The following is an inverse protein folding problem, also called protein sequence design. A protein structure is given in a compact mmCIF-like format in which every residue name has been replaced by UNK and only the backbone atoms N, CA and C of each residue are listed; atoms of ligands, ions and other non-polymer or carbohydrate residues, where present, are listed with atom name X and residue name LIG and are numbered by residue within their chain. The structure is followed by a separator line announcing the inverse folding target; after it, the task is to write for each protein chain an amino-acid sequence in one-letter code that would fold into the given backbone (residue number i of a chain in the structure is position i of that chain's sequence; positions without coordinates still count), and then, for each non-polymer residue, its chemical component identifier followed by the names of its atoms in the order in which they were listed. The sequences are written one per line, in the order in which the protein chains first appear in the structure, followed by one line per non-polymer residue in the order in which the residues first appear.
data_IF_187962159027
#
_entry.id   IF_187962159027
#
_cell.length_a   1.000
_cell.length_b   1.000
_cell.length_c   1.000
_cell.angle_alpha   90.00
_cell.angle_beta   90.00
_cell.angle_gamma   90.00
#
_symmetry.space_group_name_H-M   'P 1'
#
loop_
_entity.id
_entity.type
_entity.pdbx_description
1 polymer ?
#
# COMPACT_ATOMS: atom_id res chain seq x y z
N UNK A 1 -4.50 15.38 -10.97
CA UNK A 1 -3.92 15.91 -9.31
C UNK A 1 -3.89 14.72 -8.88
N UNK A 2 -4.68 13.11 -8.72
CA UNK A 2 -3.96 12.39 -8.03
C UNK A 2 -5.70 11.39 -8.39
N UNK A 3 -6.16 10.48 -7.14
CA UNK A 3 -7.38 9.51 -7.40
C UNK A 3 -8.04 9.48 -6.37
N UNK A 4 -9.44 9.23 -6.55
CA UNK A 4 -10.34 9.49 -5.53
C UNK A 4 -11.08 7.75 -5.22
N UNK A 5 -11.57 7.43 -4.09
CA UNK A 5 -11.57 6.09 -3.64
C UNK A 5 -13.35 6.28 -2.97
N UNK A 6 -13.71 5.87 -3.33
CA UNK A 6 -15.31 5.51 -2.86
C UNK A 6 -15.56 4.71 -1.97
N UNK A 7 -15.34 4.40 -0.95
CA UNK A 7 -16.45 2.97 0.12
C UNK A 7 -17.68 3.34 0.69
N UNK A 8 -18.46 2.14 -0.32
CA UNK A 8 -19.86 2.21 0.32
C UNK A 8 -19.42 1.31 1.81
N UNK A 9 -20.39 2.15 3.27
CA UNK A 9 -20.45 1.23 4.24
C UNK A 9 -21.85 1.05 4.93
N UNK A 10 -22.34 -0.06 5.64
CA UNK A 10 -23.89 0.12 6.23
C UNK A 10 -24.74 1.27 6.51
N UNK A 11 -24.27 2.50 6.59
CA UNK A 11 -24.67 3.82 6.66
C UNK A 11 -24.48 5.04 6.15
N UNK A 12 -23.25 4.86 5.25
CA UNK A 12 -23.04 6.45 4.26
C UNK A 12 -21.96 5.56 3.80
N UNK A 13 -21.18 6.58 2.71
CA UNK A 13 -20.36 6.43 1.30
C UNK A 13 -19.36 7.11 1.91
N UNK A 14 -18.12 6.07 2.69
CA UNK A 14 -16.85 7.19 2.96
C UNK A 14 -16.18 7.36 1.29
N UNK A 15 -15.68 8.74 1.11
CA UNK A 15 -15.06 9.27 0.10
C UNK A 15 -13.84 10.20 0.37
N UNK A 16 -12.88 9.97 -0.60
CA UNK A 16 -11.99 11.00 -0.45
C UNK A 16 -11.06 10.98 -1.71
N UNK A 17 -9.97 12.11 -1.95
CA UNK A 17 -9.26 12.64 -2.74
C UNK A 17 -7.59 12.13 -2.16
N UNK A 18 -6.90 11.57 -2.98
CA UNK A 18 -5.75 11.63 -2.59
C UNK A 18 -4.57 12.36 -3.67
N UNK A 19 -3.67 13.11 -3.39
CA UNK A 19 -3.25 13.86 -4.39
C UNK A 19 -1.60 14.32 -3.87
N UNK A 20 -0.99 14.74 -4.68
CA UNK A 20 0.72 15.00 -4.53
C UNK A 20 0.16 16.38 -4.35
N UNK A 21 0.91 17.20 -3.01
CA UNK A 21 1.02 18.56 -2.81
C UNK A 21 2.04 19.18 -3.15
N UNK A 22 3.16 18.54 -3.99
CA UNK A 22 4.21 19.37 -5.29
C UNK A 22 3.48 19.55 -6.52
N UNK A 23 2.45 19.14 -6.67
CA UNK A 23 1.55 19.14 -8.31
C UNK A 23 0.31 19.74 -8.17
N UNK A 24 -0.22 19.61 -6.88
CA UNK A 24 -1.42 20.29 -6.99
C UNK A 24 -1.97 20.71 -5.46
N UNK A 25 -2.47 22.16 -5.92
CA UNK A 25 -2.39 22.60 -3.84
C UNK A 25 -4.03 22.06 -3.56
N UNK A 26 -4.12 22.38 -1.95
CA UNK A 26 -5.29 21.67 -0.96
C UNK A 26 -6.62 22.47 -1.79
N UNK A 27 -6.39 23.77 -2.45
CA UNK A 27 -7.50 24.39 -2.67
C UNK A 27 -8.52 23.61 -4.02
N UNK A 28 -7.52 23.78 -4.75
CA UNK A 28 -7.55 23.00 -6.32
C UNK A 28 -8.00 21.25 -6.32
N UNK A 29 -7.29 20.83 -5.18
CA UNK A 29 -7.79 19.32 -4.83
C UNK A 29 -9.12 19.33 -4.43
N UNK A 30 -9.81 20.40 -3.59
CA UNK A 30 -10.76 20.02 -3.00
C UNK A 30 -11.88 20.80 -4.23
N UNK A 31 -11.68 21.64 -4.91
CA UNK A 31 -12.59 21.88 -6.00
C UNK A 31 -12.72 20.74 -6.85
N UNK A 32 -11.86 20.14 -7.33
CA UNK A 32 -11.76 18.70 -8.33
C UNK A 32 -12.89 17.66 -7.16
N UNK A 33 -12.57 17.63 -6.32
CA UNK A 33 -13.73 16.89 -5.59
C UNK A 33 -14.66 16.94 -5.41
N UNK A 34 -15.04 18.21 -4.87
CA UNK A 34 -16.22 18.77 -4.95
C UNK A 34 -17.21 18.87 -6.52
N UNK A 35 -16.62 18.93 -7.38
CA UNK A 35 -16.93 18.90 -9.25
C UNK A 35 -17.17 17.62 -9.19
N UNK A 36 -15.97 16.48 -9.14
CA UNK A 36 -16.90 14.97 -9.04
C UNK A 36 -17.92 14.70 -8.62
N UNK A 37 -17.99 14.87 -7.80
CA UNK A 37 -19.73 14.21 -6.61
C UNK A 37 -20.49 15.70 -6.46
N UNK A 38 -20.55 16.23 -7.61
CA UNK A 38 -21.85 17.77 -7.87
C UNK A 38 -21.78 18.36 -6.76
N UNK A 39 -20.65 18.68 -6.10
CA UNK A 39 -20.91 19.30 -4.75
C UNK A 39 -21.74 18.65 -3.84
N UNK A 40 -21.67 17.28 -3.70
CA UNK A 40 -22.79 16.47 -2.75
C UNK A 40 -22.25 15.76 -1.63
N UNK A 41 -20.62 16.62 -1.46
CA UNK A 41 -19.81 16.15 -0.39
C UNK A 41 -19.64 16.94 0.39
N UNK A 42 -19.54 16.84 1.78
CA UNK A 42 -18.67 17.90 2.62
C UNK A 42 -17.65 17.10 2.61
N UNK A 43 -16.13 18.29 2.66
CA UNK A 43 -15.16 18.13 3.53
C UNK A 43 -15.02 18.10 4.46
N UNK A 44 -14.54 16.76 5.49
CA UNK A 44 -14.12 16.66 7.16
C UNK A 44 -13.26 17.49 7.25
N UNK A 45 -12.11 16.98 6.25
CA UNK A 45 -11.07 16.44 6.71
C UNK A 45 -9.86 16.64 6.29
N UNK A 46 -8.47 17.58 5.93
CA UNK A 46 -7.65 17.22 5.14
C UNK A 46 -6.48 16.52 6.21
N UNK A 47 -5.63 15.51 5.60
CA UNK A 47 -4.99 14.75 6.11
C UNK A 47 -3.56 14.86 5.36
N UNK A 48 -2.35 15.03 5.75
CA UNK A 48 -1.27 15.31 5.69
C UNK A 48 -0.45 14.05 5.83
N UNK A 49 0.32 13.15 4.85
CA UNK A 49 1.39 12.26 5.14
C UNK A 49 2.85 12.52 4.17
N UNK A 50 3.37 11.53 4.99
CA UNK A 50 4.88 11.17 4.28
C UNK A 50 4.69 9.81 4.49
N UNK A 51 4.76 9.01 3.35
CA UNK A 51 4.96 7.36 3.53
C UNK A 51 6.17 7.00 4.01
N UNK A 52 6.07 5.84 5.16
CA UNK A 52 7.02 5.69 6.11
C UNK A 52 6.46 4.00 6.56
N UNK A 53 8.14 3.64 6.70
CA UNK A 53 7.89 2.32 7.96
C UNK A 53 9.21 2.57 8.80
N UNK A 54 8.84 1.43 10.03
CA UNK A 54 9.93 1.84 10.96
C UNK A 54 11.36 0.67 10.50
N UNK A 55 12.54 0.68 10.53
CA UNK A 55 13.26 0.05 10.64
C UNK A 55 13.59 -1.09 11.22
N UNK A 56 13.22 -0.87 12.60
CA UNK A 56 12.53 -2.36 13.70
C UNK A 56 11.04 -1.80 14.13
N UNK A 57 10.59 -3.14 13.90
CA UNK A 57 8.74 -3.02 14.39
C UNK A 57 8.73 -3.93 15.79
N UNK A 58 9.47 -4.98 16.23
CA UNK A 58 9.90 -5.53 17.33
C UNK A 58 11.44 -4.82 17.91
N UNK A 59 11.31 -4.24 18.96
CA UNK A 59 12.28 -3.58 19.43
C UNK A 59 12.30 -3.91 21.43
N UNK A 60 13.10 -5.07 21.75
CA UNK A 60 13.05 -5.09 23.32
C UNK A 60 11.68 -5.48 23.43
N UNK A 61 11.16 -5.42 24.52
CA UNK A 61 9.48 -5.32 24.77
C UNK A 61 8.36 -4.66 24.02
N UNK A 62 8.34 -4.07 22.87
CA UNK A 62 7.58 -3.04 22.48
C UNK A 62 7.68 -3.68 21.06
N UNK A 63 6.26 -4.15 20.50
CA UNK A 63 5.79 -4.47 19.10
C UNK A 63 5.29 -3.01 18.56
N UNK A 64 5.08 -2.40 17.24
CA UNK A 64 4.96 -1.52 16.98
C UNK A 64 3.96 -2.03 15.72
N UNK A 65 2.42 -1.61 15.42
CA UNK A 65 1.23 -2.26 14.62
C UNK A 65 0.95 -1.00 14.54
N UNK A 66 0.29 -1.62 13.18
CA UNK A 66 -0.61 0.25 12.18
C UNK A 66 0.37 0.86 12.10
N UNK A 67 -0.36 1.98 12.51
CA UNK A 67 0.01 3.52 11.77
C UNK A 67 1.44 3.75 13.04
N UNK A 68 1.86 2.96 14.29
CA UNK A 68 2.90 3.23 14.98
C UNK A 68 4.04 2.30 13.87
N UNK A 69 3.54 0.95 13.44
CA UNK A 69 4.53 0.39 12.73
C UNK A 69 5.05 1.06 11.44
N UNK A 70 4.10 1.83 10.55
CA UNK A 70 4.18 2.53 9.64
C UNK A 70 2.81 2.55 8.65
N UNK A 71 2.65 3.62 7.21
CA UNK A 71 1.99 4.22 6.53
C UNK A 71 2.35 4.13 5.16
N UNK A 72 1.84 3.69 4.55
CA UNK A 72 2.29 3.87 2.83
C UNK A 72 1.16 4.64 2.95
N UNK A 73 0.04 4.21 2.21
CA UNK A 73 -1.08 4.96 1.61
C UNK A 73 -2.54 4.27 1.28
N UNK A 74 -3.71 5.05 1.09
CA UNK A 74 -4.94 4.39 1.19
C UNK A 74 -5.25 3.19 0.21
N UNK A 75 -4.23 3.37 -0.90
CA UNK A 75 -5.20 2.45 -2.05
C UNK A 75 -4.47 0.78 -1.43
N UNK A 76 -5.34 -0.09 -1.71
CA UNK A 76 -5.28 -1.24 -1.80
C UNK A 76 -5.51 -1.58 -0.29
N UNK A 77 -5.89 -0.76 0.68
CA UNK A 77 -6.25 -0.78 2.13
C UNK A 77 -4.85 -1.50 2.72
N UNK A 78 -4.29 -1.47 2.37
CA UNK A 78 -2.66 -2.08 3.16
C UNK A 78 -2.12 -1.59 4.42
N UNK A 79 -2.57 -0.76 4.99
CA UNK A 79 -2.00 0.10 6.20
C UNK A 79 -3.26 -1.05 7.47
N UNK A 80 -4.43 -1.65 7.24
CA UNK A 80 -5.32 -2.51 7.66
C UNK A 80 -5.23 -3.76 7.67
N UNK A 81 -4.89 -4.30 6.61
CA UNK A 81 -3.93 -5.59 6.31
C UNK A 81 -2.83 -6.17 7.09
N UNK A 82 -1.74 -4.91 7.21
CA UNK A 82 -0.34 -5.15 7.32
C UNK A 82 -0.78 -5.23 8.59
N UNK A 83 -1.42 -3.91 9.43
CA UNK A 83 -2.03 -4.45 11.39
C UNK A 83 -2.10 -5.70 11.82
N UNK A 84 -2.93 -6.55 11.04
CA UNK A 84 -3.56 -8.00 10.92
C UNK A 84 -2.65 -8.36 10.75
N UNK A 85 -2.10 -8.79 9.58
CA UNK A 85 -0.31 -9.07 9.43
C UNK A 85 0.16 -9.39 10.41
N UNK A 86 0.50 -8.23 10.56
CA UNK A 86 1.52 -8.05 12.03
C UNK A 86 1.15 -8.55 13.30
N UNK A 87 -0.14 -8.83 13.48
CA UNK A 87 -0.56 -9.00 14.70
C UNK A 87 -0.62 -10.97 14.95
N UNK A 88 -1.18 -11.12 13.23
CA UNK A 88 -1.12 -12.36 12.93
C UNK A 88 0.62 -13.46 13.23
N UNK A 89 1.47 -12.79 12.86
CA UNK A 89 2.85 -13.03 13.06
C UNK A 89 3.54 -13.00 14.11
N UNK A 90 2.83 -12.02 14.76
CA UNK A 90 3.32 -11.74 16.27
C UNK A 90 2.96 -13.05 16.87
N UNK A 91 1.89 -13.29 17.33
CA UNK A 91 1.05 -14.44 17.92
C UNK A 91 1.68 -15.62 17.63
N UNK A 92 1.99 -16.02 15.84
CA UNK A 92 2.42 -17.13 15.14
C UNK A 92 3.82 -17.78 15.50
N UNK A 93 4.43 -16.62 15.84
CA UNK A 93 6.45 -16.91 16.15
C UNK A 93 6.75 -16.77 17.59
N UNK A 94 5.62 -16.13 18.77
CA UNK A 94 5.39 -16.49 19.86
C UNK A 94 5.06 -17.65 20.25
N UNK A 95 3.92 -18.09 19.58
CA UNK A 95 3.62 -19.55 19.69
C UNK A 95 4.68 -20.43 19.69
N UNK A 96 5.17 -20.39 18.43
CA UNK A 96 6.51 -21.56 17.80
C UNK A 96 7.37 -21.63 18.93
N UNK A 97 7.54 -20.75 19.93
CA UNK A 97 8.77 -20.81 21.32
C UNK A 97 10.02 -20.36 20.53
N UNK A 98 10.28 -20.05 19.58
CA UNK A 98 11.79 -19.72 19.48
C UNK A 98 12.29 -18.69 20.95
N UNK A 99 13.35 -18.27 21.01
CA UNK A 99 14.07 -17.92 22.01
C UNK A 99 13.65 -16.10 21.48
N UNK A 100 13.63 -14.97 22.40
CA UNK A 100 12.85 -13.76 22.11
C UNK A 100 13.72 -13.00 20.99
N UNK A 101 15.04 -13.01 20.93
CA UNK A 101 16.03 -12.43 20.23
C UNK A 101 15.76 -13.24 18.84
N UNK A 102 15.76 -14.74 18.42
CA UNK A 102 15.88 -14.91 17.44
C UNK A 102 14.17 -14.79 16.83
N UNK A 103 12.85 -14.60 17.49
CA UNK A 103 11.50 -14.20 17.62
C UNK A 103 11.67 -13.08 16.63
N UNK A 104 11.97 -11.96 17.34
CA UNK A 104 12.06 -10.55 17.31
C UNK A 104 12.75 -9.97 15.85
N UNK A 105 14.03 -10.75 15.55
CA UNK A 105 14.69 -10.65 14.13
C UNK A 105 14.23 -11.22 13.00
N UNK A 106 13.32 -12.36 13.35
CA UNK A 106 11.95 -12.72 12.40
C UNK A 106 11.51 -12.10 12.02
N UNK A 107 10.33 -11.58 12.95
CA UNK A 107 9.55 -10.86 13.08
C UNK A 107 9.88 -9.54 12.18
N UNK A 108 10.67 -8.93 12.71
CA UNK A 108 11.27 -8.17 11.90
C UNK A 108 11.42 -7.87 10.27
N UNK A 109 12.21 -9.05 10.37
CA UNK A 109 12.55 -9.40 9.05
C UNK A 109 11.06 -9.59 7.75
N UNK A 110 10.32 -10.02 8.57
CA UNK A 110 9.05 -10.59 7.78
C UNK A 110 7.81 -9.10 7.87
N UNK A 111 7.92 -8.39 8.61
CA UNK A 111 7.17 -7.28 8.34
C UNK A 111 7.88 -6.49 7.09
N UNK A 112 9.18 -6.02 7.28
CA UNK A 112 10.24 -5.36 6.67
C UNK A 112 9.23 -5.52 4.95
N UNK A 113 9.83 -7.41 4.69
CA UNK A 113 9.22 -7.71 3.39
C UNK A 113 7.66 -6.91 3.39
N UNK A 114 6.74 -7.55 3.65
CA UNK A 114 5.70 -7.23 3.69
C UNK A 114 5.66 -5.37 2.97
N UNK A 115 5.79 -4.76 4.01
CA UNK A 115 6.03 -3.21 3.35
C UNK A 115 6.61 -3.06 2.53
N UNK A 116 7.81 -3.39 2.09
CA UNK A 116 8.43 -3.40 0.92
C UNK A 116 7.89 -3.45 -0.44
N UNK A 117 7.41 -5.03 -0.13
CA UNK A 117 6.36 -5.51 -1.47
C UNK A 117 5.06 -5.11 -1.65
N UNK A 118 4.14 -4.48 -0.36
CA UNK A 118 3.10 -3.15 -0.53
C UNK A 118 3.94 -2.06 -1.52
N UNK A 119 4.64 -1.85 -0.82
CA UNK A 119 5.35 -0.22 -1.64
C UNK A 119 5.64 -0.22 -3.01
N UNK A 120 5.89 -2.00 -3.66
CA UNK A 120 6.19 -2.11 -4.88
C UNK A 120 5.02 -2.70 -5.53
N UNK A 121 3.93 -2.90 -4.94
CA UNK A 121 2.62 -3.38 -5.60
C UNK A 121 2.00 -2.06 -5.64
N UNK A 122 2.16 -1.25 -4.90
CA UNK A 122 1.75 0.18 -4.79
C UNK A 122 2.20 1.34 -6.04
N UNK A 123 3.37 1.49 -5.62
CA UNK A 123 3.63 2.21 -6.83
C UNK A 123 3.96 1.45 -8.60
N UNK A 124 3.00 -0.25 -8.76
CA UNK A 124 3.23 -0.54 -9.96
C UNK A 124 1.25 0.10 -10.22
N UNK A 125 0.71 0.37 -9.08
CA UNK A 125 0.13 1.33 -9.65
C UNK A 125 -0.39 2.63 -10.48
N UNK A 126 0.50 3.43 -9.89
CA UNK A 126 1.08 4.64 -10.54
C UNK A 126 2.02 4.79 -11.98
N UNK A 127 3.17 3.76 -11.57
CA UNK A 127 3.53 3.68 -13.09
C UNK A 127 2.75 3.03 -14.54
N UNK A 128 2.32 2.26 -14.26
CA UNK A 128 1.26 1.41 -15.12
C UNK A 128 0.12 1.71 -16.19
N UNK A 129 -0.24 3.03 -15.88
CA UNK A 129 -0.99 3.48 -16.43
C UNK A 129 -1.15 4.45 -17.64
N UNK A 130 -1.80 4.80 -18.75
CA UNK A 130 -1.89 5.69 -20.12
C UNK A 130 -2.09 6.88 -19.51
N UNK A 131 -2.69 7.17 -18.58
CA UNK A 131 -3.17 8.64 -18.28
C UNK A 131 -1.96 9.69 -18.68
N UNK A 132 -2.84 10.55 -19.08
CA UNK A 132 -2.08 12.02 -19.47
C UNK A 132 -2.12 13.58 -18.62
N UNK A 133 -2.61 13.48 -17.60
CA UNK A 133 -2.39 14.36 -16.39
C UNK A 133 -1.02 14.57 -15.58
N UNK A 134 -0.95 15.39 -15.55
CA UNK A 134 0.86 15.82 -14.95
C UNK A 134 0.78 14.98 -13.73
N UNK A 135 -0.19 14.36 -12.98
CA UNK A 135 0.31 13.67 -11.90
C UNK A 135 0.57 12.36 -12.42
N UNK A 136 0.19 11.73 -13.32
CA UNK A 136 0.36 10.53 -13.49
C UNK A 136 1.49 10.68 -14.68
N UNK A 137 1.95 11.24 -14.89
CA UNK A 137 3.30 11.45 -16.20
C UNK A 137 4.81 11.80 -14.50
N UNK A 138 4.00 12.60 -13.94
CA UNK A 138 5.15 12.41 -12.86
C UNK A 138 5.23 11.21 -11.85
N UNK A 139 3.99 10.64 -11.82
CA UNK A 139 4.30 9.14 -11.22
C UNK A 139 5.45 8.10 -12.03
N UNK A 140 4.62 7.99 -13.19
CA UNK A 140 5.67 7.56 -14.39
C UNK A 140 6.97 7.11 -14.68
N UNK A 141 7.25 8.73 -13.77
CA UNK A 141 9.15 8.36 -13.73
C UNK A 141 9.50 8.37 -12.13
N UNK A 142 8.84 7.24 -11.48
CA UNK A 142 9.43 6.63 -10.44
C UNK A 142 10.08 5.50 -10.89
N UNK A 143 11.06 5.00 -9.89
CA UNK A 143 11.39 3.74 -10.17
C UNK A 143 10.86 1.91 -10.04
N UNK A 144 10.97 1.62 -10.96
CA UNK A 144 10.59 0.25 -11.93
C UNK A 144 10.49 -0.48 -10.35
N UNK A 145 10.12 -1.12 -9.82
CA UNK A 145 9.85 -1.89 -9.03
C UNK A 145 10.40 -3.08 -9.05
N UNK A 146 11.33 -4.26 -8.21
CA UNK A 146 12.30 -5.16 -8.77
C UNK A 146 11.01 -6.18 -9.46
N UNK A 147 10.21 -6.13 -8.11
CA UNK A 147 9.03 -7.09 -8.18
C UNK A 147 8.62 -7.25 -9.64
N UNK A 148 8.18 -5.72 -9.78
CA UNK A 148 7.46 -5.71 -11.15
C UNK A 148 7.84 -6.44 -12.38
N UNK A 149 9.40 -6.06 -12.48
CA UNK A 149 10.10 -6.48 -13.43
C UNK A 149 9.98 -8.02 -13.58
N UNK A 150 9.91 -8.26 -12.13
CA UNK A 150 10.09 -10.31 -12.41
C UNK A 150 8.85 -10.53 -12.95
N UNK A 151 7.41 -10.13 -12.14
CA UNK A 151 6.29 -10.72 -12.47
C UNK A 151 5.66 -10.55 -14.17
N UNK A 152 6.19 -9.05 -14.39
CA UNK A 152 5.91 -8.68 -16.06
C UNK A 152 7.02 -9.91 -16.91
N UNK A 153 8.40 -10.29 -16.68
CA UNK A 153 8.67 -11.45 -17.38
C UNK A 153 8.17 -12.41 -17.47
N UNK A 154 6.96 -12.90 -16.53
CA UNK A 154 6.47 -14.44 -16.63
C UNK A 154 4.89 -13.88 -16.27
N UNK A 155 4.50 -12.73 -16.99
CA UNK A 155 2.77 -13.15 -17.09
C UNK A 155 2.43 -13.95 -17.92
N UNK A 156 2.93 -14.49 -18.90
CA UNK A 156 2.49 -15.84 -19.66
C UNK A 156 2.91 -16.98 -18.90
N UNK A 157 3.12 -16.83 -17.57
CA UNK A 157 3.54 -18.40 -17.49
C UNK A 157 2.69 -18.11 -15.58
N UNK A 158 1.97 -18.02 -15.79
CA UNK A 158 1.54 -18.28 -14.51
C UNK A 158 1.35 -18.89 -13.41
N UNK A 159 1.95 -20.42 -13.83
CA UNK A 159 2.25 -21.57 -13.19
C UNK A 159 3.13 -21.21 -12.65
N UNK A 160 4.72 -20.21 -13.16
CA UNK A 160 5.69 -20.10 -11.87
C UNK A 160 6.08 -18.77 -11.16
N UNK A 161 4.47 -18.37 -10.47
CA UNK A 161 5.16 -17.16 -9.99
C UNK A 161 4.79 -17.49 -8.52
N UNK A 162 6.36 -17.61 -7.55
CA UNK A 162 6.07 -17.96 -6.23
C UNK A 162 5.24 -17.63 -5.60
N UNK A 163 4.64 -18.71 -4.98
CA UNK A 163 3.43 -18.88 -3.80
C UNK A 163 4.49 -18.64 -2.77
N UNK A 164 5.05 -18.12 -2.74
CA UNK A 164 6.49 -17.71 -0.68
C UNK A 164 4.69 -17.46 -0.17
N UNK A 165 4.55 -18.31 1.00
CA UNK A 165 3.96 -18.34 2.20
C UNK A 165 4.06 -16.85 2.76
N UNK A 166 5.06 -16.22 2.78
CA UNK A 166 5.19 -14.66 3.59
C UNK A 166 5.16 -13.30 1.86
N UNK A 167 4.29 -14.25 1.14
CA UNK A 167 4.05 -13.07 0.27
C UNK A 167 2.96 -12.36 0.41
N UNK A 168 3.40 -10.61 0.89
CA UNK A 168 1.77 -10.07 0.98
C UNK A 168 0.58 -9.92 -0.42
N UNK A 169 1.21 -9.74 -1.02
CA UNK A 169 0.89 -9.93 -2.33
C UNK A 169 1.26 -11.23 -3.03
N UNK A 170 0.09 -12.38 -3.13
CA UNK A 170 0.64 -13.09 -4.14
C UNK A 170 0.62 -12.79 -5.73
N UNK A 171 0.81 -13.74 -6.40
CA UNK A 171 1.28 -13.94 -7.52
C UNK A 171 -0.07 -13.82 -8.09
N UNK A 172 -0.80 -13.92 -7.57
CA UNK A 172 -2.55 -13.81 -8.50
C UNK A 172 -2.98 -11.91 -7.85
N UNK A 173 -2.47 -11.77 -7.70
CA UNK A 173 -2.61 -10.04 -7.48
C UNK A 173 -1.93 -9.30 -8.41
N UNK A 174 -0.48 -10.04 -8.69
CA UNK A 174 0.10 -9.29 -9.83
C UNK A 174 0.11 -9.60 -10.81
N UNK A 175 -0.64 -10.96 -11.24
CA UNK A 175 -0.75 -11.29 -12.54
C UNK A 175 -2.23 -10.34 -12.86
N UNK A 176 -3.11 -10.22 -11.95
CA UNK A 176 -4.59 -9.69 -12.86
C UNK A 176 -4.40 -8.05 -12.94
N UNK A 177 -3.31 -7.85 -12.24
CA UNK A 177 -3.11 -5.91 -12.75
C UNK A 177 -2.12 -6.25 -14.42
N UNK A 178 -1.45 -6.99 -14.27
CA UNK A 178 -0.03 -7.20 -15.35
C UNK A 178 -0.72 -7.36 -16.63
N UNK A 179 -2.23 -8.03 -16.36
CA UNK A 179 -3.40 -8.39 -17.76
C UNK A 179 -4.14 -7.32 -17.71
N UNK A 180 -4.32 -6.55 -17.30
CA UNK A 180 -5.01 -5.15 -17.46
C UNK A 180 -4.53 -3.84 -18.42
N UNK A 181 -3.03 -4.14 -18.39
CA UNK A 181 -1.70 -3.48 -18.90
C UNK A 181 -1.44 -3.97 -20.29
#
# INVERSE_FOLDING_TARGET
CGWIWKIPVRHRIGTGIVFNRSITDPEEASMIFNNHWASRVKIRKVINWTPYYKPSFWKHNVISLGLAGGFIEPLESTGLALAMEGAYQFVKLTRDGYGHGATSSLYNAIMKSFYEESIDFVTMHYIVNNRKEKFWEEARKLKIPPQYRMYEKQKNNVANYPNNQYSFFGGNNWVTWLKQV
#
